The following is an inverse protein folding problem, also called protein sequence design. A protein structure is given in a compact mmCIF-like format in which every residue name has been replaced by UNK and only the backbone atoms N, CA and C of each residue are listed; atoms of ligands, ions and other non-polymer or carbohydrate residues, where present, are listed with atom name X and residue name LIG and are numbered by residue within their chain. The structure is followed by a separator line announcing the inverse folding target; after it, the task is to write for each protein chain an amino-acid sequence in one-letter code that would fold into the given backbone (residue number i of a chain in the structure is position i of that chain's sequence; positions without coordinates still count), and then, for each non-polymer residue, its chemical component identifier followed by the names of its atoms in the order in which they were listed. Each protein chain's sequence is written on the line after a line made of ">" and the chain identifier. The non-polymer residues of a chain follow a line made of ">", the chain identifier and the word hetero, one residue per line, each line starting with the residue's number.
data_IF_270392641459
#
_entry.id   IF_270392641459
#
_cell.length_a   1.000
_cell.length_b   1.000
_cell.length_c   1.000
_cell.angle_alpha   90.00
_cell.angle_beta   90.00
_cell.angle_gamma   90.00
#
_symmetry.space_group_name_H-M   'P 1'
#
loop_
_entity.id
_entity.type
_entity.pdbx_description
1 polymer ?
#
# COMPACT_ATOMS: atom_id res chain seq x y z
N UNK A 1 3.05 10.62 -2.09
CA UNK A 1 2.47 9.45 -2.77
C UNK A 1 3.66 8.34 -3.22
N UNK A 2 2.79 7.49 -2.72
CA UNK A 2 3.99 6.23 -2.52
C UNK A 2 3.12 4.92 -3.34
N UNK A 3 4.19 3.26 -3.62
CA UNK A 3 3.73 2.51 -4.57
C UNK A 3 4.61 1.15 -3.55
N UNK A 4 5.65 1.05 -3.81
CA UNK A 4 6.30 0.37 -3.11
C UNK A 4 7.61 0.64 -2.22
N UNK A 5 7.79 -0.57 -1.54
CA UNK A 5 9.46 -0.46 -0.52
C UNK A 5 9.68 -1.31 -1.04
N UNK A 6 11.41 -1.37 -1.15
CA UNK A 6 12.71 -2.77 -1.69
C UNK A 6 12.10 -3.18 -2.69
N UNK A 7 11.24 -2.74 -4.07
CA UNK A 7 10.74 -3.23 -5.31
C UNK A 7 11.85 -3.50 -6.03
N UNK A 8 12.42 -2.13 -6.85
CA UNK A 8 12.84 -1.53 -8.16
C UNK A 8 13.86 -0.44 -7.88
N UNK A 9 14.60 -0.40 -8.92
CA UNK A 9 15.15 1.26 -8.72
C UNK A 9 14.77 2.40 -8.52
N UNK A 10 13.08 2.51 -8.65
CA UNK A 10 12.29 4.02 -8.46
C UNK A 10 12.06 3.37 -6.96
N UNK A 11 11.37 2.94 -6.10
CA UNK A 11 11.32 2.38 -4.87
C UNK A 11 12.50 2.85 -3.67
N UNK A 12 11.87 3.10 -2.84
CA UNK A 12 12.78 3.58 -1.49
C UNK A 12 13.19 2.19 -1.08
N UNK A 13 14.33 1.98 -0.48
CA UNK A 13 14.89 1.12 0.75
C UNK A 13 14.46 1.40 1.91
N UNK A 14 13.33 0.23 2.66
CA UNK A 14 13.02 0.35 3.77
C UNK A 14 13.78 1.39 4.63
N UNK A 15 14.90 1.03 4.94
CA UNK A 15 15.43 2.08 6.27
C UNK A 15 14.86 3.50 5.95
N UNK A 16 15.46 4.07 4.34
CA UNK A 16 14.69 5.45 3.80
C UNK A 16 13.52 5.52 4.47
N UNK A 17 12.92 5.16 4.09
CA UNK A 17 10.85 5.10 3.79
C UNK A 17 10.62 5.31 4.93
N UNK A 18 11.48 4.36 6.44
CA UNK A 18 11.06 5.03 7.73
C UNK A 18 11.72 5.95 8.25
N UNK A 19 12.66 6.33 7.81
CA UNK A 19 12.72 7.67 8.19
C UNK A 19 11.92 8.67 7.64
N UNK A 20 11.61 8.81 6.07
CA UNK A 20 10.25 9.42 5.80
C UNK A 20 8.78 9.48 7.04
N UNK A 21 8.53 8.25 7.56
CA UNK A 21 7.96 8.40 8.41
C UNK A 21 8.04 8.35 9.48
N UNK A 22 9.05 8.77 10.11
CA UNK A 22 9.58 9.38 11.65
C UNK A 22 9.54 11.06 11.17
N UNK A 23 9.81 11.32 10.06
CA UNK A 23 9.97 12.51 9.70
C UNK A 23 8.64 13.36 9.62
N UNK A 24 7.52 12.22 8.80
CA UNK A 24 6.23 13.21 9.10
C UNK A 24 5.72 12.70 10.32
N UNK A 25 5.90 12.09 11.26
CA UNK A 25 5.32 11.82 12.88
C UNK A 25 5.59 13.37 13.59
N UNK A 26 6.92 13.15 13.32
CA UNK A 26 7.23 14.71 13.83
C UNK A 26 6.82 16.04 13.76
N UNK A 27 6.35 15.99 12.34
CA UNK A 27 6.22 17.52 11.47
C UNK A 27 4.74 17.50 11.11
N UNK A 28 4.26 16.59 11.28
CA UNK A 28 2.68 16.62 10.31
C UNK A 28 1.59 15.60 11.02
N UNK A 29 0.23 15.84 10.98
CA UNK A 29 -0.44 15.08 11.37
C UNK A 29 -1.44 14.04 10.40
N UNK A 30 -1.11 13.17 10.19
CA UNK A 30 -1.77 12.26 9.16
C UNK A 30 -2.78 12.58 9.70
N UNK A 31 -3.75 12.28 8.21
CA UNK A 31 -5.42 12.10 8.19
C UNK A 31 -6.16 11.92 6.80
N UNK A 32 -7.15 11.69 7.17
CA UNK A 32 -7.95 10.72 5.93
C UNK A 32 -8.49 12.25 5.20
N UNK A 33 -9.02 12.14 3.90
CA UNK A 33 -9.46 13.23 3.09
C UNK A 33 -10.68 13.29 3.86
N UNK A 34 -10.61 14.87 3.96
CA UNK A 34 -12.10 15.52 4.94
C UNK A 34 -11.96 16.69 4.97
N UNK A 35 -13.27 17.29 5.18
CA UNK A 35 -13.42 18.65 4.77
C UNK A 35 -13.00 19.74 6.11
N UNK A 36 -12.69 19.15 7.04
CA UNK A 36 -12.13 19.96 8.59
C UNK A 36 -11.10 19.35 8.87
N UNK A 37 -9.46 20.13 8.24
CA UNK A 37 -8.15 19.66 8.19
C UNK A 37 -7.62 20.65 9.76
N UNK A 38 -7.17 19.51 10.43
CA UNK A 38 -6.03 19.50 11.23
C UNK A 38 -5.18 20.72 10.90
N UNK A 39 -4.62 21.30 11.97
CA UNK A 39 -3.27 21.76 11.58
C UNK A 39 -2.13 21.01 10.97
N UNK A 40 -1.78 21.54 9.97
CA UNK A 40 -0.35 20.54 9.52
C UNK A 40 -1.01 19.43 9.09
N UNK A 41 -1.98 19.49 8.25
CA UNK A 41 -2.70 17.42 8.12
C UNK A 41 -1.64 17.58 6.86
N UNK A 42 -1.06 16.21 6.63
CA UNK A 42 -1.01 15.75 5.59
C UNK A 42 -1.77 13.67 5.40
N UNK A 43 -1.90 13.96 4.33
CA UNK A 43 -2.59 12.38 3.61
C UNK A 43 -1.39 11.97 2.98
N UNK A 44 -0.84 10.25 3.71
CA UNK A 44 -0.13 9.55 3.11
C UNK A 44 -1.49 8.40 2.00
N UNK A 45 -0.94 8.55 0.88
CA UNK A 45 -1.37 7.63 -0.37
C UNK A 45 -0.59 6.93 -1.09
N UNK A 46 -0.83 5.60 -1.11
CA UNK A 46 -0.15 4.03 -1.69
C UNK A 46 -0.90 3.66 -2.63
N UNK A 47 -0.90 3.70 -3.74
CA UNK A 47 -1.30 3.02 -4.98
C UNK A 47 -0.91 1.71 -5.49
N UNK A 48 -1.62 1.13 -6.05
CA UNK A 48 -1.89 -0.41 -6.90
C UNK A 48 -2.38 -1.50 -5.69
N UNK A 49 -1.93 -1.11 -4.59
CA UNK A 49 -2.40 -2.43 -3.33
C UNK A 49 -1.31 -3.50 -3.42
N UNK A 50 -0.40 -3.02 -3.44
CA UNK A 50 0.84 -4.22 -3.29
C UNK A 50 0.89 -5.03 -1.99
N UNK A 51 1.41 -5.90 -1.84
CA UNK A 51 1.60 -7.16 -1.00
C UNK A 51 2.92 -6.65 0.28
N UNK A 52 4.03 -5.65 -0.51
CA UNK A 52 4.50 -5.02 0.17
C UNK A 52 4.20 -4.37 1.34
N UNK A 53 2.91 -3.48 1.20
CA UNK A 53 2.63 -2.38 1.83
C UNK A 53 1.85 -3.06 2.97
N UNK A 54 1.10 -4.19 3.09
CA UNK A 54 0.61 -5.25 4.45
C UNK A 54 1.86 -5.42 4.85
N UNK A 55 2.85 -5.96 4.04
CA UNK A 55 4.08 -6.94 4.97
C UNK A 55 5.07 -5.90 5.46
N UNK A 56 5.14 -4.69 4.94
CA UNK A 56 6.01 -3.78 5.43
C UNK A 56 5.71 -2.45 6.30
N UNK A 57 4.96 -1.61 5.39
CA UNK A 57 4.47 -0.50 5.37
C UNK A 57 3.46 -0.30 6.71
N UNK A 58 2.45 -1.11 6.40
CA UNK A 58 1.43 -1.32 7.80
C UNK A 58 1.74 -1.63 8.88
N UNK A 59 2.93 -2.20 9.55
CA UNK A 59 3.59 -2.58 10.42
C UNK A 59 4.24 -1.37 10.84
N UNK A 60 4.51 -0.52 9.89
CA UNK A 60 5.68 0.86 10.60
C UNK A 60 4.32 2.20 10.50
N UNK A 61 3.27 2.11 9.56
CA UNK A 61 2.03 2.90 10.09
C UNK A 61 1.64 2.72 11.47
N UNK A 62 1.19 1.30 11.83
CA UNK A 62 0.87 0.94 13.66
C UNK A 62 2.21 1.66 14.17
N UNK A 63 3.03 1.69 14.49
CA UNK A 63 4.26 2.29 15.29
C UNK A 63 4.43 3.20 15.45
N UNK A 64 3.91 3.98 14.30
CA UNK A 64 4.05 5.47 14.49
C UNK A 64 2.55 6.28 14.30
N UNK A 65 1.41 5.41 14.75
CA UNK A 65 0.47 5.88 14.48
C UNK A 65 -0.24 6.96 13.20
N UNK A 66 0.07 6.69 11.96
CA UNK A 66 0.15 7.13 10.79
C UNK A 66 -1.17 6.59 10.14
N UNK A 67 -2.23 7.29 9.74
CA UNK A 67 -3.29 7.18 8.84
C UNK A 67 -2.92 7.30 7.31
N UNK A 68 -3.18 5.92 6.63
CA UNK A 68 -2.83 6.10 5.27
C UNK A 68 -3.69 5.58 4.03
N UNK A 69 -4.27 6.03 2.50
CA UNK A 69 -5.06 5.56 2.15
C UNK A 69 -4.47 4.71 1.25
N UNK A 70 -4.87 3.88 0.80
CA UNK A 70 -4.54 2.38 0.08
C UNK A 70 -5.57 2.72 -1.34
N UNK A 71 -4.80 2.91 -2.77
CA UNK A 71 -5.50 2.75 -3.53
C UNK A 71 -5.82 1.45 -4.07
N UNK A 72 -6.83 0.80 -4.19
CA UNK A 72 -6.15 -0.56 -4.80
C UNK A 72 -6.92 -1.26 -6.04
N UNK A 73 -6.73 -1.74 -7.13
CA UNK A 73 -7.22 -2.31 -7.77
C UNK A 73 -7.95 -3.76 -8.32
N UNK A 74 -9.22 -3.37 -7.86
CA UNK A 74 -9.83 -4.76 -7.68
C UNK A 74 -9.92 -6.15 -8.41
N UNK A 75 -9.88 -6.12 -9.09
CA UNK A 75 -8.71 -7.37 -10.46
C UNK A 75 -8.03 -8.20 -10.04
N UNK A 76 -7.05 -7.65 -9.09
CA UNK A 76 -5.71 -8.05 -9.01
C UNK A 76 -5.97 -8.66 -7.41
N UNK A 77 -7.11 -8.28 -6.69
CA UNK A 77 -7.04 -8.28 -5.08
C UNK A 77 -8.01 -9.65 -4.87
N UNK A 78 -6.90 -10.57 -4.52
CA UNK A 78 -7.64 -11.96 -3.99
C UNK A 78 -8.63 -11.99 -2.50
N UNK A 79 -9.37 -13.04 -2.43
CA UNK A 79 -9.99 -12.92 -0.90
C UNK A 79 -9.30 -13.31 -0.37
N UNK A 80 -8.34 -14.43 0.16
CA UNK A 80 -7.26 -14.67 0.67
C UNK A 80 -6.14 -15.23 0.11
N UNK A 81 -4.93 -15.78 0.98
CA UNK A 81 -3.86 -15.80 0.23
C UNK A 81 -3.18 -16.81 1.48
N UNK A 82 -2.31 -17.75 1.16
CA UNK A 82 -1.53 -19.06 1.54
C UNK A 82 0.01 -19.09 1.56
N UNK A 83 -0.07 -18.46 0.56
CA UNK A 83 1.68 -17.99 0.10
C UNK A 83 2.22 -17.74 1.16
N UNK A 84 3.27 -18.44 1.04
CA UNK A 84 4.41 -17.48 1.92
C UNK A 84 5.19 -16.09 1.40
N UNK A 85 5.72 -15.70 2.03
CA UNK A 85 6.91 -14.27 2.19
C UNK A 85 7.65 -14.36 0.73
N UNK A 86 8.20 -15.40 1.26
CA UNK A 86 9.54 -15.69 -0.19
C UNK A 86 8.90 -15.87 -1.64
N UNK A 87 7.25 -16.40 -1.72
CA UNK A 87 6.76 -16.64 -3.12
C UNK A 87 6.32 -14.75 -3.19
N UNK A 88 5.46 -14.65 -2.55
CA UNK A 88 4.26 -13.30 -2.74
C UNK A 88 5.58 -11.88 -2.98
N UNK A 89 6.94 -11.49 -2.58
CA UNK A 89 7.25 -10.74 -2.68
C UNK A 89 8.71 -11.32 -3.65
N UNK A 90 8.47 -12.38 -4.55
CA UNK A 90 9.30 -12.71 -5.67
C UNK A 90 9.48 -12.57 -6.50
N UNK A 91 8.84 -11.35 -6.92
CA UNK A 91 8.30 -11.04 -7.97
C UNK A 91 8.99 -9.43 -8.84
N UNK A 92 9.37 -9.51 -9.73
CA UNK A 92 9.58 -7.78 -10.44
C UNK A 92 8.68 -7.25 -10.76
N UNK A 93 8.47 -5.87 -10.71
CA UNK A 93 7.78 -4.97 -10.83
C UNK A 93 6.62 -5.19 -11.71
N UNK A 94 7.16 -5.31 -12.69
CA UNK A 94 6.58 -5.46 -14.06
C UNK A 94 6.00 -6.88 -14.25
N UNK A 95 5.52 -7.72 -13.59
CA UNK A 95 5.34 -8.64 -13.50
C UNK A 95 4.46 -9.45 -12.74
N UNK A 96 4.42 -8.32 -11.41
CA UNK A 96 3.16 -8.53 -10.50
C UNK A 96 1.85 -8.72 -10.85
N UNK A 97 1.20 -7.76 -11.84
CA UNK A 97 -0.27 -8.29 -12.30
C UNK A 97 -0.14 -8.98 -12.91
N UNK A 98 0.76 -9.71 -13.77
CA UNK A 98 0.64 -11.05 -14.52
C UNK A 98 0.82 -12.07 -13.24
N UNK A 99 1.34 -11.92 -12.02
CA UNK A 99 1.27 -12.76 -11.34
C UNK A 99 0.41 -12.75 -9.61
N UNK A 100 -0.66 -11.83 -10.00
CA UNK A 100 -1.50 -11.91 -8.97
C UNK A 100 -2.08 -12.86 -8.23
N UNK A 101 -1.87 -13.12 -8.83
CA UNK A 101 -2.47 -15.23 -8.32
C UNK A 101 -1.92 -15.98 -7.56
N UNK A 102 -0.43 -15.29 -7.40
CA UNK A 102 0.66 -15.74 -6.21
C UNK A 102 0.09 -14.50 -5.34
N UNK A 103 -0.73 -13.84 -4.99
CA UNK A 103 -0.81 -12.95 -3.82
C UNK A 103 0.58 -12.08 -3.66
N UNK A 104 0.30 -11.44 -5.46
CA UNK A 104 1.53 -10.15 -5.44
C UNK A 104 1.03 -9.02 -4.64
N UNK A 105 -0.34 -8.60 -4.17
CA UNK A 105 -1.23 -7.91 -3.66
C UNK A 105 -1.52 -8.04 -2.39
N UNK A 106 -2.14 -6.64 -1.93
CA UNK A 106 -2.98 -7.35 -0.26
C UNK A 106 -4.18 -7.99 -0.76
N UNK A 107 -4.71 -9.53 0.15
CA UNK A 107 -5.90 -10.48 -0.20
C UNK A 107 -7.22 -9.11 0.42
N UNK A 108 -8.41 -9.43 0.39
CA UNK A 108 -9.79 -8.77 1.19
C UNK A 108 -9.32 -8.94 2.33
N UNK A 109 -9.03 -10.57 3.36
CA UNK A 109 -8.99 -10.39 4.16
C UNK A 109 -8.17 -9.85 5.01
N UNK A 110 -6.50 -8.72 4.18
CA UNK A 110 -5.57 -8.26 4.90
C UNK A 110 -5.94 -6.68 4.82
N UNK A 111 -7.10 -6.24 3.68
CA UNK A 111 -7.34 -5.14 3.70
C UNK A 111 -8.87 -4.84 4.59
N UNK A 112 -9.53 -5.45 5.24
CA UNK A 112 -10.63 -5.65 6.25
C UNK A 112 -9.71 -5.68 7.52
N UNK A 113 -8.35 -6.47 8.00
CA UNK A 113 -7.46 -6.31 9.15
C UNK A 113 -7.12 -4.78 9.22
N UNK A 114 -6.47 -4.10 8.09
CA UNK A 114 -6.10 -3.02 8.27
C UNK A 114 -7.40 -1.67 7.92
N UNK A 115 -8.26 -1.74 7.54
CA UNK A 115 -9.74 -1.32 7.69
C UNK A 115 -9.69 -0.64 9.29
N UNK A 116 -10.19 -2.08 9.72
CA UNK A 116 -10.53 -2.56 11.27
C UNK A 116 -9.46 -1.69 12.28
N UNK A 117 -8.40 -1.47 12.05
CA UNK A 117 -7.48 -1.15 13.00
C UNK A 117 -7.70 0.37 12.64
N UNK A 118 -8.44 1.00 11.78
CA UNK A 118 -8.58 2.65 11.97
C UNK A 118 -6.99 3.70 11.20
N UNK A 119 -6.73 3.27 11.08
CA UNK A 119 -5.11 3.54 10.36
C UNK A 119 -5.32 3.48 8.58
N UNK A 120 -6.16 2.20 8.51
CA UNK A 120 -6.25 2.22 6.55
C UNK A 120 -7.68 3.13 6.47
N UNK A 121 -7.92 3.36 5.12
CA UNK A 121 -9.00 3.90 4.45
C UNK A 121 -8.55 3.18 2.93
N UNK A 122 -9.44 2.62 2.35
CA UNK A 122 -9.03 2.27 0.96
C UNK A 122 -10.13 3.21 0.05
N UNK A 123 -9.09 3.23 -0.99
CA UNK A 123 -9.63 4.31 -2.22
C UNK A 123 -10.01 2.99 -3.63
N UNK A 124 -10.43 3.95 -5.08
CA UNK A 124 -10.30 2.76 -5.98
C UNK A 124 -9.20 3.19 -7.10
N UNK A 125 -8.51 2.48 -7.39
CA UNK A 125 -7.54 2.90 -8.49
C UNK A 125 -8.36 2.28 -9.91
N UNK A 126 -9.64 2.36 -10.36
CA UNK A 126 -10.01 1.39 -11.30
C UNK A 126 -10.07 -0.07 -11.22
N UNK A 127 -11.11 -0.36 -11.94
CA UNK A 127 -11.37 -1.80 -12.11
C UNK A 127 -9.78 -2.49 -12.02
N UNK A 128 -9.16 -2.47 -13.16
CA UNK A 128 -8.06 -3.05 -13.83
C UNK A 128 -7.07 -1.84 -14.72
N UNK A 129 -5.79 -2.33 -14.74
CA UNK A 129 -4.57 -1.47 -15.38
C UNK A 129 -5.11 -2.06 -17.15
N UNK A 130 -5.31 -1.63 -17.78
CA UNK A 130 -5.65 -2.20 -19.35
C UNK A 130 -4.70 -1.62 -19.84
N UNK A 131 -3.64 -2.12 -20.27
CA UNK A 131 -2.46 -1.58 -21.52
C UNK A 131 -3.16 -0.85 -22.85
N UNK A 132 -3.03 0.21 -22.93
CA UNK A 132 -4.27 1.30 -24.31
C UNK A 132 -3.22 0.71 -24.99
N UNK A 133 -2.05 0.09 -25.38
CA UNK A 133 -1.67 -0.34 -26.57
C UNK A 133 -2.10 -1.64 -27.23
N UNK A 134 -3.02 -2.94 -25.82
CA UNK A 134 -3.26 -3.76 -26.26
C UNK A 134 -4.50 -3.64 -26.90
N UNK A 135 -4.77 -3.90 -28.33
CA UNK A 135 -6.14 -3.82 -29.65
C UNK A 135 -6.89 -4.69 -28.88
#
# INVERSE_FOLDING_TARGET
>A
MYHHVNSDRCSNKLPIFEKHLEYIKNNFTSTFPQQNLPKNAICLVFDDGYYDFYRFIFPLLKKYNLKAVLAVVPKYILESCDEEDTIRLNHEHNHLFQNYEKGTFCTYEELKEMIQSGLLQVASHSYSHVNLLDK
#
